data_IF_395458524936
#
_entry.id   IF_395458524936
#
_cell.length_a   1.000
_cell.length_b   1.000
_cell.length_c   1.000
_cell.angle_alpha   90.00
_cell.angle_beta   90.00
_cell.angle_gamma   90.00
#
_symmetry.space_group_name_H-M   'P 1'
#
loop_
_entity.id
_entity.type
_entity.pdbx_description
1 polymer ?
#
# COMPACT_ATOMS: atom_id res chain seq x y z
N UNK A 1 -28.75 -1.32 -20.39
CA UNK A 1 -29.22 -2.63 -19.38
C UNK A 1 -29.02 -1.64 -17.75
N UNK A 2 -29.81 -1.38 -17.14
CA UNK A 2 -29.65 -0.76 -16.53
C UNK A 2 -29.24 -1.97 -14.43
N UNK A 3 -28.19 -1.08 -13.87
CA UNK A 3 -27.53 -1.56 -12.89
C UNK A 3 -28.34 -3.12 -12.17
N UNK A 4 -29.61 -2.14 -11.17
CA UNK A 4 -30.19 -2.64 -10.84
C UNK A 4 -30.83 -3.98 -11.44
N UNK A 5 -31.32 -3.88 -12.96
CA UNK A 5 -31.56 -4.93 -13.55
C UNK A 5 -30.60 -6.13 -13.92
N UNK A 6 -29.60 -6.03 -13.64
CA UNK A 6 -28.38 -7.00 -14.30
C UNK A 6 -28.33 -7.66 -12.60
N UNK A 7 -28.15 -6.97 -11.41
CA UNK A 7 -28.37 -7.64 -10.12
C UNK A 7 -29.47 -8.85 -9.59
N UNK A 8 -30.80 -8.17 -10.41
CA UNK A 8 -32.13 -9.17 -10.47
C UNK A 8 -31.98 -10.31 -11.22
N UNK A 9 -31.63 -9.71 -12.24
CA UNK A 9 -31.85 -10.98 -13.21
C UNK A 9 -30.15 -12.03 -12.62
N UNK A 10 -29.30 -11.79 -12.12
CA UNK A 10 -28.12 -12.35 -11.55
C UNK A 10 -28.38 -12.69 -10.30
N UNK A 11 -29.76 -13.01 -9.49
CA UNK A 11 -29.94 -12.89 -8.08
C UNK A 11 -29.01 -12.69 -7.46
N UNK A 12 -28.38 -11.48 -7.16
CA UNK A 12 -27.15 -10.88 -6.58
C UNK A 12 -28.07 -9.61 -5.42
N UNK A 13 -27.74 -9.82 -4.06
CA UNK A 13 -28.06 -9.07 -3.09
C UNK A 13 -26.98 -7.90 -2.29
N UNK A 14 -27.39 -6.94 -2.11
CA UNK A 14 -26.28 -6.09 -1.46
C UNK A 14 -25.76 -6.41 -0.13
N UNK A 15 -24.90 -6.74 -0.09
CA UNK A 15 -24.60 -7.34 1.48
C UNK A 15 -24.86 -6.34 2.74
N UNK A 16 -24.64 -4.68 2.32
CA UNK A 16 -24.55 -3.59 3.32
C UNK A 16 -22.94 -3.55 3.68
N UNK A 17 -22.95 -2.34 4.38
CA UNK A 17 -21.46 -2.48 5.05
C UNK A 17 -21.75 -1.99 6.48
N UNK A 18 -20.47 -1.62 6.82
CA UNK A 18 -20.14 -1.35 8.27
C UNK A 18 -19.02 0.02 8.12
N UNK A 19 -18.92 0.91 8.59
CA UNK A 19 -17.66 1.81 8.40
C UNK A 19 -18.15 3.10 7.55
N UNK A 20 -17.45 4.45 6.77
CA UNK A 20 -17.42 5.19 6.16
C UNK A 20 -18.56 4.60 4.64
N UNK A 21 -19.52 5.99 4.55
CA UNK A 21 -20.49 5.36 3.56
C UNK A 21 -20.19 6.22 2.33
N UNK A 22 -18.99 6.57 2.02
CA UNK A 22 -18.35 7.14 0.99
C UNK A 22 -17.10 5.98 0.68
N UNK A 23 -17.13 5.22 -0.85
CA UNK A 23 -15.91 4.34 -0.72
C UNK A 23 -14.99 5.19 -2.12
N UNK A 24 -15.01 6.20 -2.36
CA UNK A 24 -14.12 7.15 -3.10
C UNK A 24 -14.35 8.58 -3.10
N UNK A 25 -12.86 9.05 -2.92
CA UNK A 25 -12.86 10.90 -2.92
C UNK A 25 -11.81 11.50 -3.71
N UNK A 26 -11.81 12.29 -4.51
CA UNK A 26 -11.14 13.26 -5.36
C UNK A 26 -9.97 13.53 -4.47
N UNK A 27 -10.13 13.66 -3.26
CA UNK A 27 -9.16 14.32 -2.95
C UNK A 27 -8.98 15.73 -2.47
N UNK A 28 -9.64 16.64 -3.40
CA UNK A 28 -9.47 18.26 -3.14
C UNK A 28 -10.16 19.02 -1.91
N UNK A 29 -9.56 19.71 -1.44
CA UNK A 29 -9.51 20.68 0.04
C UNK A 29 -10.94 21.43 -0.35
N UNK A 30 -11.72 21.84 0.76
CA UNK A 30 -12.77 22.55 0.72
C UNK A 30 -14.61 21.56 -0.43
N UNK A 31 -14.95 22.82 -0.60
CA UNK A 31 -16.26 22.70 -1.20
C UNK A 31 -16.03 21.97 -2.60
N UNK A 32 -14.68 22.02 -3.16
CA UNK A 32 -14.48 21.30 -4.78
C UNK A 32 -14.70 19.60 -4.23
N UNK A 33 -14.76 19.43 -2.91
CA UNK A 33 -14.42 17.81 -2.34
C UNK A 33 -15.54 17.10 -2.69
N UNK A 34 -15.40 16.28 -3.71
CA UNK A 34 -16.34 15.02 -4.31
C UNK A 34 -16.04 13.96 -3.82
N UNK A 35 -17.03 13.11 -2.95
CA UNK A 35 -16.90 11.75 -2.65
C UNK A 35 -18.14 11.09 -3.28
N UNK A 36 -18.23 9.84 -3.32
CA UNK A 36 -19.07 9.07 -3.79
C UNK A 36 -19.09 7.73 -3.18
N UNK A 37 -19.86 6.88 -3.67
CA UNK A 37 -20.10 4.99 -2.65
C UNK A 37 -20.22 4.21 -4.30
N UNK A 38 -18.87 4.55 -5.17
CA UNK A 38 -18.45 3.07 -5.81
C UNK A 38 -18.56 2.21 -5.73
N UNK A 39 -18.20 1.45 -4.90
CA UNK A 39 -17.77 0.04 -4.63
C UNK A 39 -18.52 -0.51 -3.65
N UNK A 40 -19.61 -1.49 -3.60
CA UNK A 40 -20.27 -2.33 -3.09
C UNK A 40 -20.07 -3.72 -3.26
N UNK A 41 -20.60 -4.41 -2.40
CA UNK A 41 -20.68 -6.16 -2.25
C UNK A 41 -21.82 -6.42 -2.33
N UNK A 42 -21.90 -7.83 -3.07
CA UNK A 42 -22.97 -8.88 -3.91
C UNK A 42 -22.79 -9.67 -3.51
N UNK A 43 -23.60 -10.78 -2.68
CA UNK A 43 -23.92 -11.82 -2.91
C UNK A 43 -25.28 -12.70 -3.36
N UNK A 44 -25.20 -13.83 -3.68
CA UNK A 44 -26.13 -14.36 -4.14
C UNK A 44 -26.96 -15.60 -2.41
N UNK A 45 -27.98 -15.78 -2.71
CA UNK A 45 -28.40 -16.57 -1.82
C UNK A 45 -27.38 -18.14 -1.50
N UNK A 46 -27.13 -18.75 -2.22
CA UNK A 46 -26.15 -19.92 -1.77
C UNK A 46 -25.02 -19.31 -1.05
N UNK A 47 -24.49 -18.59 -1.72
CA UNK A 47 -22.96 -17.89 -0.80
C UNK A 47 -23.70 -17.39 0.11
N UNK A 48 -24.46 -17.16 1.07
CA UNK A 48 -25.07 -16.60 1.96
C UNK A 48 -25.80 -17.78 3.26
N UNK A 49 -25.61 -18.88 2.45
CA UNK A 49 -25.60 -19.91 3.30
C UNK A 49 -24.39 -20.53 3.83
N UNK A 50 -23.60 -20.85 2.74
CA UNK A 50 -22.35 -21.23 3.41
C UNK A 50 -21.82 -20.24 4.47
N UNK A 51 -22.11 -18.70 4.39
CA UNK A 51 -21.25 -17.52 4.94
C UNK A 51 -22.15 -16.85 6.02
N UNK A 52 -23.24 -17.28 6.35
CA UNK A 52 -24.13 -16.62 6.83
C UNK A 52 -23.63 -15.52 8.12
N UNK A 53 -22.82 -15.27 8.60
CA UNK A 53 -21.72 -14.66 9.68
C UNK A 53 -20.88 -13.23 9.10
N UNK A 54 -20.89 -13.32 7.53
CA UNK A 54 -20.07 -12.66 6.13
C UNK A 54 -20.25 -11.40 6.59
N UNK A 55 -19.23 -10.43 7.00
CA UNK A 55 -19.45 -9.19 7.30
C UNK A 55 -19.01 -8.12 6.58
N UNK A 56 -19.52 -6.96 5.41
CA UNK A 56 -18.62 -6.18 4.80
C UNK A 56 -18.00 -4.87 5.80
N UNK A 57 -16.79 -4.74 5.70
CA UNK A 57 -16.87 -3.17 6.23
C UNK A 57 -16.08 -2.50 4.88
N UNK A 58 -16.44 -0.98 5.28
CA UNK A 58 -15.39 -0.13 4.97
C UNK A 58 -14.73 0.24 5.37
N UNK A 59 -13.18 0.55 5.01
CA UNK A 59 -11.99 1.13 5.86
C UNK A 59 -12.18 2.46 5.55
N UNK A 60 -11.04 3.22 6.21
CA UNK A 60 -10.61 4.52 6.09
C UNK A 60 -10.22 4.81 5.08
N UNK A 61 -9.89 5.87 4.32
CA UNK A 61 -9.18 6.42 3.52
C UNK A 61 -7.72 6.84 3.85
N UNK A 62 -7.07 5.74 3.05
CA UNK A 62 -5.17 5.85 3.42
C UNK A 62 -4.71 6.82 1.84
N UNK A 63 -3.72 6.27 1.74
CA UNK A 63 -2.99 6.93 0.31
C UNK A 63 -4.12 6.94 -1.28
N UNK A 64 -4.67 5.72 -0.95
CA UNK A 64 -5.65 5.41 -2.42
C UNK A 64 -6.72 6.65 -2.16
N UNK A 65 -7.20 7.43 -3.27
CA UNK A 65 -8.31 7.98 -3.32
C UNK A 65 -9.74 6.73 -2.92
N UNK A 66 -9.54 5.47 -2.98
CA UNK A 66 -10.47 4.27 -2.76
C UNK A 66 -10.43 3.92 -1.47
N UNK A 67 -11.02 3.90 -0.97
CA UNK A 67 -11.42 2.84 0.67
C UNK A 67 -11.58 1.86 -0.02
N UNK A 68 -10.77 0.86 1.22
CA UNK A 68 -10.70 -0.71 1.16
C UNK A 68 -11.97 -1.28 1.27
N UNK A 69 -13.00 -2.62 0.82
CA UNK A 69 -13.52 -3.17 1.20
C UNK A 69 -13.42 -4.37 1.72
N UNK A 70 -13.06 -4.85 2.82
CA UNK A 70 -13.04 -5.43 4.16
C UNK A 70 -14.32 -6.31 4.50
N UNK A 71 -14.05 -7.57 3.18
CA UNK A 71 -15.14 -8.97 3.39
C UNK A 71 -14.39 -9.72 4.90
N UNK A 72 -15.10 -9.65 5.86
CA UNK A 72 -14.95 -10.95 6.93
C UNK A 72 -15.64 -11.93 6.71
N UNK A 73 -15.18 -13.03 6.96
CA UNK A 73 -15.58 -14.60 7.23
C UNK A 73 -15.46 -15.28 8.51
N UNK A 74 -15.78 -15.20 8.82
CA UNK A 74 -16.03 -16.09 10.35
C UNK A 74 -16.27 -17.38 9.74
N UNK A 75 -15.25 -18.40 9.76
CA UNK A 75 -14.98 -19.78 9.20
C UNK A 75 -16.09 -20.07 10.68
N UNK A 76 -17.39 -21.15 9.83
CA UNK A 76 -17.67 -21.67 11.11
C UNK A 76 -16.01 -22.77 10.76
N UNK A 77 -15.91 -23.49 12.08
CA UNK A 77 -14.87 -24.21 12.60
C UNK A 77 -13.60 -23.79 12.51
N UNK A 78 -13.16 -23.06 13.24
CA UNK A 78 -11.76 -23.38 14.44
C UNK A 78 -10.21 -23.12 13.97
N UNK A 79 -10.08 -22.12 12.83
CA UNK A 79 -9.04 -21.82 12.20
C UNK A 79 -8.15 -20.63 13.75
N UNK A 80 -7.65 -21.80 14.62
CA UNK A 80 -7.00 -20.50 15.19
C UNK A 80 -5.83 -19.74 14.45
N UNK A 81 -6.07 -18.65 14.32
CA UNK A 81 -4.97 -17.75 13.89
C UNK A 81 -3.99 -17.40 14.70
N UNK A 82 -2.74 -18.71 14.51
CA UNK A 82 -1.53 -18.25 15.16
C UNK A 82 -0.59 -16.66 15.46
N UNK A 83 -1.41 -16.00 16.21
CA UNK A 83 -0.70 -14.85 16.04
C UNK A 83 0.53 -14.80 17.11
N UNK A 84 1.54 -14.59 15.77
CA UNK A 84 2.64 -14.31 16.37
C UNK A 84 3.13 -13.60 17.08
N UNK A 85 2.11 -12.54 17.82
CA UNK A 85 2.26 -11.50 18.41
C UNK A 85 3.08 -11.97 20.26
N UNK A 86 4.17 -12.33 19.64
CA UNK A 86 4.85 -12.49 20.71
C UNK A 86 5.43 -10.89 21.57
N UNK A 87 4.85 -11.17 22.93
CA UNK A 87 5.21 -10.20 24.21
C UNK A 87 6.06 -8.72 23.57
N UNK A 88 5.09 -7.98 23.16
CA UNK A 88 6.30 -6.67 22.72
C UNK A 88 5.27 -5.70 23.09
N UNK A 89 4.27 -5.89 23.76
CA UNK A 89 3.19 -4.75 23.91
C UNK A 89 3.72 -3.72 24.84
N UNK A 90 5.30 -3.60 25.30
CA UNK A 90 5.62 -3.13 26.21
C UNK A 90 6.75 -1.88 25.52
N UNK A 91 6.99 -1.61 24.28
CA UNK A 91 7.98 -1.32 24.01
C UNK A 91 7.20 0.28 22.67
N UNK A 92 6.71 -0.25 22.74
CA UNK A 92 5.54 0.70 21.42
C UNK A 92 4.64 2.04 22.52
N UNK A 93 5.01 2.27 23.17
CA UNK A 93 3.59 3.18 24.13
C UNK A 93 2.40 3.47 23.22
N UNK A 94 2.10 4.77 23.79
CA UNK A 94 0.46 4.74 23.51
C UNK A 94 0.34 5.01 22.08
N UNK A 95 1.29 5.08 21.40
CA UNK A 95 0.84 4.96 19.98
C UNK A 95 -0.32 3.92 19.58
N UNK A 96 -0.53 2.45 20.09
CA UNK A 96 -1.28 1.82 19.66
C UNK A 96 -2.73 2.55 20.18
N UNK A 97 -2.93 2.83 21.30
CA UNK A 97 -3.61 3.65 22.17
C UNK A 97 -4.50 4.85 21.38
N UNK A 98 -3.69 5.16 20.84
CA UNK A 98 -3.90 6.57 19.77
C UNK A 98 -4.87 6.29 18.82
N UNK A 99 -4.11 5.37 17.62
CA UNK A 99 -4.82 4.54 16.96
C UNK A 99 -6.10 4.30 17.16
N UNK A 100 -6.29 3.47 18.33
CA UNK A 100 -7.51 3.24 18.91
C UNK A 100 -8.62 4.01 19.85
N UNK A 101 -7.87 5.69 20.32
CA UNK A 101 -8.77 6.20 20.52
C UNK A 101 -9.18 7.05 19.19
N UNK A 102 -8.77 6.84 18.58
CA UNK A 102 -8.68 8.13 17.15
C UNK A 102 -9.61 7.41 16.46
N UNK A 103 -9.84 5.93 16.24
CA UNK A 103 -10.64 5.50 15.30
C UNK A 103 -11.90 5.51 16.29
N UNK A 104 -12.60 5.18 17.75
CA UNK A 104 -12.91 5.05 18.38
C UNK A 104 -14.29 6.68 18.15
N UNK A 105 -13.12 7.96 18.30
CA UNK A 105 -13.79 9.30 17.93
C UNK A 105 -14.39 9.24 16.20
N UNK A 106 -14.00 8.72 15.46
CA UNK A 106 -14.08 8.55 14.19
C UNK A 106 -15.50 7.91 13.71
N UNK A 107 -15.50 6.92 14.39
CA UNK A 107 -16.76 5.85 14.51
C UNK A 107 -18.15 6.62 14.24
N UNK A 108 -18.32 7.32 14.94
CA UNK A 108 -19.71 7.88 15.20
C UNK A 108 -19.56 8.57 14.23
N UNK A 109 -18.61 9.19 13.59
CA UNK A 109 -18.70 10.71 12.69
C UNK A 109 -18.92 10.01 10.95
N UNK A 110 -18.94 9.02 11.08
CA UNK A 110 -18.80 7.79 9.42
C UNK A 110 -20.12 7.76 9.45
N UNK A 111 -20.51 7.07 10.59
CA UNK A 111 -22.44 6.88 10.92
C UNK A 111 -23.24 8.19 10.24
N UNK A 112 -22.57 9.79 10.54
CA UNK A 112 -23.19 10.58 10.10
C UNK A 112 -22.59 11.01 9.06
N UNK A 113 -21.65 10.49 8.10
CA UNK A 113 -20.99 11.36 6.99
C UNK A 113 -22.09 11.84 5.72
N UNK A 114 -23.29 11.72 5.83
CA UNK A 114 -24.25 12.36 4.86
C UNK A 114 -24.59 13.59 5.54
N UNK A 115 -24.17 13.89 6.62
CA UNK A 115 -24.37 15.44 7.28
C UNK A 115 -23.49 16.37 6.63
N UNK A 116 -23.88 18.01 6.63
CA UNK A 116 -22.75 18.74 6.36
C UNK A 116 -22.27 19.34 7.80
N UNK A 117 -20.73 19.47 7.14
CA UNK A 117 -19.93 20.13 8.63
C UNK A 117 -19.30 18.92 9.57
N UNK A 118 -20.07 17.18 9.15
CA UNK A 118 -19.14 16.47 9.60
C UNK A 118 -18.02 15.62 9.04
N UNK A 119 -18.09 16.48 7.42
CA UNK A 119 -17.15 16.00 6.50
C UNK A 119 -15.91 16.01 6.84
N UNK A 120 -16.02 17.65 7.40
CA UNK A 120 -14.52 18.46 7.75
C UNK A 120 -13.68 17.71 9.08
N UNK A 121 -14.64 17.45 10.01
CA UNK A 121 -14.19 16.52 10.69
C UNK A 121 -14.02 15.09 11.47
N UNK A 122 -14.41 14.32 9.93
CA UNK A 122 -13.67 12.93 9.47
C UNK A 122 -12.41 13.21 9.17
N UNK A 123 -12.51 13.98 8.13
CA UNK A 123 -10.82 14.37 7.48
C UNK A 123 -9.83 14.78 8.00
N UNK A 124 -9.94 15.60 8.97
CA UNK A 124 -9.46 15.92 10.15
C UNK A 124 -9.08 14.51 10.93
N UNK A 125 -9.68 13.70 11.42
CA UNK A 125 -9.74 12.49 12.12
C UNK A 125 -8.56 11.27 11.19
N UNK A 126 -8.80 10.97 9.79
CA UNK A 126 -8.53 9.97 8.98
C UNK A 126 -7.10 10.87 9.20
N UNK A 127 -6.67 12.24 8.64
CA UNK A 127 -5.22 12.28 8.17
C UNK A 127 -4.42 12.84 9.98
N UNK A 128 -4.91 12.41 10.56
CA UNK A 128 -4.72 12.43 12.26
C UNK A 128 -4.22 10.90 12.00
N UNK A 129 -4.92 9.85 12.30
CA UNK A 129 -4.64 8.58 11.83
C UNK A 129 -3.48 8.22 11.17
N UNK A 130 -3.55 8.54 9.13
CA UNK A 130 -2.78 8.27 8.23
C UNK A 130 -1.37 8.83 9.15
N UNK A 131 -1.44 10.01 9.89
CA UNK A 131 -0.33 10.34 10.40
C UNK A 131 0.44 9.31 11.60
N UNK A 132 -0.51 8.77 12.33
CA UNK A 132 -0.29 7.92 13.83
C UNK A 132 0.00 6.21 12.82
N UNK A 133 -0.85 5.65 11.91
CA UNK A 133 -0.25 4.45 10.83
C UNK A 133 1.22 4.53 10.20
N UNK A 134 1.20 5.76 9.73
CA UNK A 134 2.81 5.99 9.40
C UNK A 134 3.67 5.70 10.16
N UNK A 135 3.54 6.21 11.33
CA UNK A 135 4.59 5.58 12.56
C UNK A 135 4.61 4.07 13.03
N UNK A 136 3.43 4.09 12.49
CA UNK A 136 3.33 2.37 13.25
C UNK A 136 4.01 1.59 11.99
N UNK A 137 3.82 1.96 10.62
CA UNK A 137 4.35 0.91 9.21
C UNK A 137 5.76 1.18 9.40
N UNK A 138 6.36 2.71 9.41
CA UNK A 138 7.80 3.15 8.88
C UNK A 138 8.53 2.62 10.43
N UNK A 139 8.49 2.26 11.45
CA UNK A 139 8.96 1.37 12.34
C UNK A 139 8.59 -0.28 12.45
N UNK A 140 8.17 -0.77 11.46
CA UNK A 140 8.29 -2.41 11.22
C UNK A 140 9.85 -2.98 10.84
N UNK A 141 10.81 -2.07 11.68
CA UNK A 141 12.52 -2.74 11.21
C UNK A 141 12.84 -4.25 12.05
N UNK A 142 11.75 -5.01 11.41
CA UNK A 142 11.77 -6.52 11.72
C UNK A 142 13.03 -7.20 11.70
N UNK A 143 13.19 -8.10 12.10
CA UNK A 143 14.77 -8.84 12.14
C UNK A 143 15.00 -9.63 10.72
N UNK A 144 13.70 -9.53 10.18
CA UNK A 144 13.96 -9.60 8.60
C UNK A 144 13.63 -8.52 7.66
N UNK A 145 13.20 -7.65 7.77
CA UNK A 145 13.99 -6.38 7.29
C UNK A 145 15.93 -6.37 7.40
N UNK A 146 15.97 -6.21 8.40
CA UNK A 146 17.53 -6.07 8.72
C UNK A 146 18.38 -7.18 7.77
N UNK A 147 18.02 -8.28 7.85
CA UNK A 147 18.39 -9.63 7.34
C UNK A 147 18.45 -8.89 6.11
N UNK A 148 16.82 -8.73 5.13
CA UNK A 148 17.66 -8.81 3.80
C UNK A 148 17.94 -7.77 3.07
N UNK A 149 18.00 -6.18 3.95
CA UNK A 149 18.58 -5.18 3.85
C UNK A 149 20.21 -5.61 3.79
N UNK A 150 20.43 -6.37 5.18
CA UNK A 150 21.98 -6.95 4.58
C UNK A 150 22.09 -8.15 3.94
N UNK A 151 21.43 -8.85 3.70
CA UNK A 151 21.31 -9.93 2.06
C UNK A 151 21.50 -9.07 1.18
N UNK A 152 20.75 -7.40 0.64
CA UNK A 152 20.90 -6.70 -0.35
C UNK A 152 22.16 -6.55 -0.31
N UNK A 153 22.37 -5.80 0.38
CA UNK A 153 23.44 -5.37 1.01
C UNK A 153 25.29 -5.68 0.28
N UNK A 154 24.57 -7.04 0.93
CA UNK A 154 25.89 -7.91 0.48
C UNK A 154 25.74 -8.34 -1.28
N UNK A 155 24.35 -8.67 -1.55
CA UNK A 155 24.04 -9.03 -3.25
C UNK A 155 24.85 -8.05 -3.88
N UNK A 156 24.49 -6.97 -3.63
CA UNK A 156 24.61 -5.95 -4.75
C UNK A 156 25.65 -5.21 -4.20
N UNK A 157 27.04 -5.73 -3.31
CA UNK A 157 28.17 -5.06 -3.11
C UNK A 157 29.05 -5.23 -4.43
N UNK A 158 29.33 -4.51 -5.73
CA UNK A 158 29.81 -4.50 -6.34
C UNK A 158 31.42 -4.76 -5.78
N UNK A 159 31.54 -6.33 -6.36
CA UNK A 159 33.06 -6.63 -5.40
C UNK A 159 34.03 -6.51 -7.23
N UNK A 160 33.61 -6.82 -8.06
CA UNK A 160 34.59 -6.71 -8.94
C UNK A 160 34.01 -5.91 -10.40
N UNK A 161 34.49 -5.09 -11.53
CA UNK A 161 33.87 -4.28 -12.50
C UNK A 161 34.87 -4.75 -13.85
N UNK A 162 33.89 -5.17 -14.65
CA UNK A 162 34.53 -5.69 -16.06
C UNK A 162 34.91 -4.26 -16.83
N UNK A 163 36.56 -4.26 -17.30
CA UNK A 163 36.93 -3.31 -18.06
C UNK A 163 37.12 -3.62 -19.64
N UNK A 164 36.80 -2.52 -20.90
CA UNK A 164 37.02 -2.78 -21.94
C UNK A 164 35.80 -3.84 -22.84
N UNK A 165 35.89 -3.63 -24.17
CA UNK A 165 34.69 -4.27 -24.98
C UNK A 165 35.61 -5.33 -25.53
N UNK A 166 37.39 -5.58 -26.70
CA UNK A 166 37.70 -6.13 -26.87
C UNK A 166 38.78 -6.71 -25.98
N UNK A 167 39.33 -6.60 -24.79
CA UNK A 167 40.12 -6.91 -24.20
C UNK A 167 39.51 -6.69 -22.64
N UNK A 168 38.50 -8.20 -22.17
CA UNK A 168 38.11 -8.25 -20.96
C UNK A 168 38.89 -8.03 -20.28
N UNK A 169 39.13 -7.08 -18.83
CA UNK A 169 40.02 -6.70 -18.01
C UNK A 169 39.19 -6.83 -16.82
N UNK A 170 39.29 -8.10 -15.42
CA UNK A 170 38.60 -7.92 -14.33
C UNK A 170 39.43 -6.60 -13.47
N UNK A 171 38.90 -5.76 -12.73
CA UNK A 171 39.06 -4.72 -11.98
C UNK A 171 38.42 -5.36 -10.30
N UNK A 172 39.52 -5.55 -9.37
CA UNK A 172 38.90 -6.09 -8.36
C UNK A 172 39.20 -5.26 -6.74
N UNK A 173 39.93 -3.82 -7.18
CA UNK A 173 40.31 -2.82 -6.14
C UNK A 173 39.31 -2.07 -6.14
N UNK A 174 38.93 -1.30 -5.13
CA UNK A 174 37.91 -0.46 -4.77
C UNK A 174 38.04 0.76 -5.87
N UNK A 175 39.17 1.55 -5.11
CA UNK A 175 39.52 2.96 -5.92
C UNK A 175 39.24 2.62 -7.59
N UNK A 176 40.34 1.35 -7.83
CA UNK A 176 39.75 1.15 -9.49
C UNK A 176 38.94 0.81 -10.30
N UNK A 177 37.67 0.62 -8.97
CA UNK A 177 36.47 0.18 -9.36
C UNK A 177 35.65 1.48 -9.69
N UNK A 178 35.51 2.51 -8.55
CA UNK A 178 35.58 3.56 -9.26
C UNK A 178 36.40 4.64 -10.04
N UNK A 179 37.12 4.38 -10.48
CA UNK A 179 37.65 5.20 -11.05
C UNK A 179 37.30 4.80 -12.86
N UNK A 180 36.93 3.32 -12.60
CA UNK A 180 36.10 3.06 -14.12
C UNK A 180 34.69 3.25 -14.30
N UNK A 181 34.10 3.74 -13.30
CA UNK A 181 32.81 4.00 -12.92
C UNK A 181 32.69 5.70 -13.56
N UNK A 182 33.78 6.31 -13.20
CA UNK A 182 33.77 7.75 -13.30
C UNK A 182 34.13 8.03 -14.99
N UNK A 183 35.12 7.10 -15.28
CA UNK A 183 35.48 7.03 -17.03
C UNK A 183 34.38 7.11 -17.52
N UNK A 184 33.58 6.00 -17.21
CA UNK A 184 32.82 5.13 -18.16
C UNK A 184 31.14 7.06 -18.08
N UNK A 185 31.05 7.13 -17.05
CA UNK A 185 29.57 8.24 -16.88
C UNK A 185 30.19 9.83 -17.56
N UNK A 186 31.34 9.80 -17.44
CA UNK A 186 32.20 10.91 -18.18
C UNK A 186 32.04 10.72 -19.39
N UNK A 187 32.44 9.74 -20.28
CA UNK A 187 32.38 9.51 -21.55
C UNK A 187 30.91 9.70 -22.06
N UNK A 188 29.86 8.93 -21.27
CA UNK A 188 28.33 8.43 -21.53
C UNK A 188 27.75 9.94 -21.74
N UNK A 189 28.67 10.83 -20.47
CA UNK A 189 27.22 12.69 -20.30
C UNK A 189 28.12 13.35 -21.33
N UNK A 190 29.77 12.94 -21.93
CA UNK A 190 30.17 13.94 -22.83
C UNK A 190 30.15 13.93 -24.30
N UNK A 191 29.86 12.83 -24.48
CA UNK A 191 29.17 12.26 -25.97
C UNK A 191 28.68 12.81 -26.39
N UNK A 192 29.01 13.80 -27.53
CA UNK A 192 27.90 14.66 -28.75
C UNK A 192 26.81 13.68 -29.46
N UNK A 193 26.94 12.47 -29.60
CA UNK A 193 26.17 11.84 -30.56
C UNK A 193 25.63 10.60 -29.21
N UNK A 194 25.09 10.39 -27.87
CA UNK A 194 24.18 9.67 -27.83
C UNK A 194 22.96 8.97 -28.83
N UNK A 195 23.39 7.80 -29.35
CA UNK A 195 22.03 7.37 -29.79
C UNK A 195 21.36 6.74 -29.29
N UNK A 196 20.02 6.72 -29.65
CA UNK A 196 19.11 5.92 -28.59
C UNK A 196 18.60 5.03 -28.57
N UNK A 197 19.82 4.05 -29.09
CA UNK A 197 20.27 3.03 -28.60
C UNK A 197 20.98 2.28 -27.52
N UNK A 198 22.13 3.38 -27.23
CA UNK A 198 22.88 3.54 -25.65
C UNK A 198 21.91 3.68 -24.75
N UNK A 199 21.40 4.42 -24.42
CA UNK A 199 19.98 4.81 -23.48
C UNK A 199 19.18 3.96 -23.22
N UNK A 200 18.78 2.75 -24.31
CA UNK A 200 18.34 2.01 -24.41
C UNK A 200 19.07 0.55 -23.58
N UNK A 201 20.75 0.34 -24.30
CA UNK A 201 20.89 -0.50 -23.97
C UNK A 201 21.31 -0.80 -22.49
N UNK A 202 21.72 0.94 -21.90
CA UNK A 202 22.13 0.85 -20.63
C UNK A 202 20.52 0.51 -19.57
N UNK A 203 19.55 0.77 -19.82
CA UNK A 203 18.07 0.83 -19.30
C UNK A 203 17.65 -0.77 -19.35
N UNK A 204 17.51 -1.42 -20.49
CA UNK A 204 17.27 -2.90 -20.54
C UNK A 204 17.29 -3.94 -19.31
N UNK A 205 18.04 -3.44 -18.96
CA UNK A 205 18.22 -4.69 -17.68
C UNK A 205 17.59 -4.14 -16.56
N UNK A 206 16.71 -3.09 -16.30
CA UNK A 206 16.05 -2.73 -15.15
C UNK A 206 14.83 -2.95 -15.48
N UNK A 207 14.43 -3.97 -14.96
CA UNK A 207 13.07 -4.26 -14.83
C UNK A 207 12.37 -3.24 -13.84
N UNK A 208 11.92 -1.96 -14.16
CA UNK A 208 11.19 -0.97 -13.49
C UNK A 208 9.49 -1.75 -13.10
N UNK A 209 9.59 -2.95 -12.08
CA UNK A 209 8.39 -2.92 -11.10
C UNK A 209 7.97 -1.90 -10.31
#
# INVERSE_FOLDING_TARGET
MEFQQALNQSMLTDMGFKGPQMTWNNKIEGAENIQQMLDRFFSNEKWREHFHEAAVSHMEFHRSNHSLIKLSLFSAQGVKRRSSVGKRAKTFGNIRQNIEKIKKELEPLYEKSGEHNIMTRIRQGESKLERVLNLEEGDMNTKYFHLKAKQRKSKNQISKLRKGTDRWQWVTKNEDIGAVIEEYFKELFTSTNLLKEDITRATAGCRLD
#
